data_IF_687956141734
#
_entry.id   IF_687956141734
#
_cell.length_a   1.000
_cell.length_b   1.000
_cell.length_c   1.000
_cell.angle_alpha   90.00
_cell.angle_beta   90.00
_cell.angle_gamma   90.00
#
_symmetry.space_group_name_H-M   'P 1'
#
loop_
_entity.id
_entity.type
_entity.pdbx_description
1 polymer ?
#
# COMPACT_ATOMS: atom_id res chain seq x y z
N UNK A 1 4.55 14.96 5.63
CA UNK A 1 3.74 13.73 5.58
C UNK A 1 4.39 13.03 4.42
N UNK A 2 4.47 11.88 4.24
CA UNK A 2 5.03 11.01 3.08
C UNK A 2 4.14 10.96 1.88
N UNK A 3 4.23 11.25 0.92
CA UNK A 3 3.48 11.33 -0.37
C UNK A 3 3.16 9.93 -0.96
N UNK A 4 1.91 9.09 -1.22
CA UNK A 4 2.52 8.05 -1.61
C UNK A 4 3.00 7.84 -2.85
N UNK A 5 3.41 8.46 -3.73
CA UNK A 5 4.31 8.54 -4.86
C UNK A 5 5.73 8.44 -3.94
N UNK A 6 6.14 9.29 -2.90
CA UNK A 6 7.53 9.27 -1.81
C UNK A 6 7.66 7.85 -1.82
N UNK A 7 6.69 7.09 -1.48
CA UNK A 7 6.61 6.21 -0.72
C UNK A 7 7.28 4.49 -1.60
N UNK A 8 6.18 4.75 -2.38
CA UNK A 8 6.46 3.70 -4.04
C UNK A 8 7.86 3.95 -4.78
N UNK A 9 8.36 4.91 -4.55
CA UNK A 9 9.22 5.41 -5.48
C UNK A 9 10.59 5.05 -4.36
N UNK A 10 10.20 5.32 -3.25
CA UNK A 10 11.71 4.46 -2.67
C UNK A 10 11.69 3.09 -2.22
N UNK A 11 10.62 2.37 -2.08
CA UNK A 11 10.14 0.79 -2.60
C UNK A 11 10.88 0.55 -3.68
N UNK A 12 10.56 1.09 -4.87
CA UNK A 12 11.06 0.40 -6.13
C UNK A 12 13.16 0.97 -5.72
N UNK A 13 13.38 1.68 -5.66
CA UNK A 13 14.64 2.65 -5.28
C UNK A 13 15.46 0.97 -4.60
N UNK A 14 15.20 0.92 -3.60
CA UNK A 14 15.41 -0.11 -2.90
C UNK A 14 15.67 -1.65 -3.50
N UNK A 15 14.05 -1.73 -3.99
CA UNK A 15 14.30 -3.06 -4.43
C UNK A 15 15.28 -3.11 -5.65
N UNK A 16 15.40 -2.38 -6.64
CA UNK A 16 16.25 -2.04 -7.96
C UNK A 16 17.79 -2.22 -7.31
N UNK A 17 18.20 -1.93 -6.11
CA UNK A 17 19.54 -1.69 -5.28
C UNK A 17 19.58 -2.93 -4.87
N UNK A 18 18.83 -3.33 -4.38
CA UNK A 18 19.07 -4.93 -3.81
C UNK A 18 19.05 -5.83 -5.26
N UNK A 19 18.40 -5.61 -5.91
CA UNK A 19 18.63 -6.25 -7.54
C UNK A 19 20.02 -6.46 -7.95
N UNK A 20 20.57 -5.23 -8.32
CA UNK A 20 21.84 -4.73 -8.39
C UNK A 20 22.85 -5.47 -7.84
N UNK A 21 22.74 -5.67 -6.52
CA UNK A 21 23.54 -6.25 -5.74
C UNK A 21 23.17 -7.76 -6.04
N UNK A 22 22.21 -8.33 -5.96
CA UNK A 22 22.36 -9.66 -6.55
C UNK A 22 23.32 -10.29 -8.08
N UNK A 23 23.21 -9.49 -9.00
CA UNK A 23 23.58 -9.53 -10.11
C UNK A 23 25.40 -9.57 -9.93
N UNK A 24 25.54 -8.41 -9.14
CA UNK A 24 27.26 -8.14 -8.95
C UNK A 24 27.78 -9.26 -8.45
N UNK A 25 26.84 -10.00 -7.43
CA UNK A 25 27.54 -10.85 -6.53
C UNK A 25 27.11 -12.72 -7.51
N UNK A 26 26.44 -12.39 -8.36
CA UNK A 26 26.71 -13.71 -9.67
C UNK A 26 25.73 -14.64 -9.20
N UNK A 27 24.97 -14.36 -8.11
CA UNK A 27 23.99 -14.80 -7.70
C UNK A 27 22.59 -14.93 -8.61
N UNK A 28 22.39 -14.37 -9.44
CA UNK A 28 21.22 -14.14 -10.61
C UNK A 28 21.71 -13.17 -11.88
N UNK A 29 21.65 -14.02 -13.11
CA UNK A 29 21.54 -13.15 -14.30
C UNK A 29 21.21 -11.94 -14.39
N UNK A 30 20.84 -11.20 -15.52
CA UNK A 30 20.51 -9.80 -15.72
C UNK A 30 18.95 -9.82 -15.77
N UNK A 31 18.73 -11.05 -17.12
CA UNK A 31 17.21 -11.45 -17.41
C UNK A 31 15.98 -11.91 -16.63
N UNK A 32 17.15 -12.78 -15.52
CA UNK A 32 16.89 -13.69 -14.83
C UNK A 32 15.99 -12.35 -13.27
N UNK A 33 16.99 -11.50 -13.25
CA UNK A 33 16.49 -10.23 -12.28
C UNK A 33 15.64 -9.84 -12.71
N UNK A 34 15.30 -8.98 -13.91
CA UNK A 34 14.21 -8.32 -14.59
C UNK A 34 13.38 -8.89 -14.18
N UNK A 35 12.84 -10.25 -14.63
CA UNK A 35 12.11 -11.13 -14.48
C UNK A 35 11.37 -11.24 -13.25
N UNK A 36 12.83 -11.43 -12.32
CA UNK A 36 12.49 -11.26 -10.36
C UNK A 36 11.69 -10.00 -9.99
N UNK A 37 12.33 -8.76 -10.19
CA UNK A 37 11.88 -7.39 -10.18
C UNK A 37 10.61 -6.73 -10.51
N UNK A 38 10.27 -7.08 -11.92
CA UNK A 38 9.23 -7.27 -12.67
C UNK A 38 7.99 -7.88 -12.04
N UNK A 39 8.50 -9.35 -11.65
CA UNK A 39 7.15 -10.43 -10.51
C UNK A 39 6.68 -9.45 -9.15
N UNK A 40 7.58 -8.90 -8.67
CA UNK A 40 7.83 -8.41 -6.98
C UNK A 40 6.89 -7.20 -7.59
N UNK A 41 7.14 -6.32 -8.18
CA UNK A 41 6.58 -5.15 -8.46
C UNK A 41 5.14 -5.50 -8.75
N UNK A 42 4.77 -6.29 -9.78
CA UNK A 42 3.27 -6.51 -9.70
C UNK A 42 2.64 -7.01 -8.74
N UNK A 43 3.22 -7.73 -7.95
CA UNK A 43 2.53 -8.96 -6.40
C UNK A 43 2.42 -7.49 -5.81
N UNK A 44 3.54 -6.72 -5.34
CA UNK A 44 3.17 -5.83 -4.35
C UNK A 44 2.26 -4.81 -4.84
N UNK A 45 2.05 -4.50 -5.35
CA UNK A 45 1.21 -3.51 -6.58
C UNK A 45 0.06 -4.17 -5.83
N UNK A 46 -0.14 -5.15 -6.84
CA UNK A 46 -1.69 -5.50 -6.67
C UNK A 46 -2.07 -5.93 -5.10
N UNK A 47 -1.51 -6.53 -4.90
CA UNK A 47 -1.50 -7.13 -2.92
C UNK A 47 -1.97 -5.46 -1.93
N UNK A 48 -1.27 -4.27 -2.78
CA UNK A 48 -1.60 -3.02 -2.13
C UNK A 48 -2.80 -2.51 -2.70
N UNK A 49 -3.52 -2.68 -3.79
CA UNK A 49 -4.31 -2.40 -4.49
C UNK A 49 -5.96 -3.36 -4.41
N UNK A 50 -5.59 -4.39 -3.61
CA UNK A 50 -6.63 -5.31 -3.31
C UNK A 50 -6.66 -4.57 -1.39
N UNK A 51 -5.51 -4.15 -1.14
CA UNK A 51 -5.53 -3.94 0.47
C UNK A 51 -6.76 -2.83 0.49
N UNK A 52 -6.10 -1.43 -0.66
CA UNK A 52 -6.59 -0.44 -0.12
C UNK A 52 -8.59 -0.31 -0.41
N UNK A 53 -8.37 -1.24 -1.69
CA UNK A 53 -10.01 -1.43 -1.81
C UNK A 53 -10.62 -2.37 -1.10
N UNK A 54 -9.77 -2.87 0.16
CA UNK A 54 -10.84 -2.90 1.36
C UNK A 54 -11.76 -2.28 1.37
N UNK A 55 -13.10 -2.85 1.91
CA UNK A 55 -13.72 -2.19 2.75
C UNK A 55 -13.81 -0.81 3.66
N UNK A 56 -12.58 -1.43 4.73
CA UNK A 56 -11.81 -0.40 5.43
C UNK A 56 -10.81 0.33 4.87
N UNK A 57 -10.78 0.39 4.10
CA UNK A 57 -9.94 1.37 3.18
C UNK A 57 -10.49 1.92 2.72
N UNK A 58 -11.30 1.56 1.78
CA UNK A 58 -12.59 2.52 1.63
C UNK A 58 -12.96 4.08 2.33
N UNK A 59 -13.61 2.82 3.80
CA UNK A 59 -13.87 4.26 4.65
C UNK A 59 -12.59 4.66 5.26
N UNK A 60 -11.75 4.81 5.59
CA UNK A 60 -10.63 5.53 5.22
C UNK A 60 -10.18 6.37 4.59
N UNK A 61 -9.74 6.07 3.29
CA UNK A 61 -9.46 7.27 2.49
C UNK A 61 -10.54 8.18 2.19
N UNK A 62 -12.05 7.87 2.57
CA UNK A 62 -13.24 8.65 2.95
C UNK A 62 -13.25 9.55 4.58
N UNK A 63 -12.56 9.02 5.58
CA UNK A 63 -12.12 9.31 6.72
C UNK A 63 -11.18 10.53 6.31
N UNK A 64 -10.05 10.20 5.83
CA UNK A 64 -9.31 11.51 5.53
C UNK A 64 -9.47 12.59 4.65
N UNK A 65 -10.91 12.85 4.18
CA UNK A 65 -11.28 13.97 3.12
C UNK A 65 -11.74 14.99 4.40
N UNK A 66 -11.20 16.32 4.37
CA UNK A 66 -11.62 17.00 5.51
C UNK A 66 -12.91 18.04 5.13
N UNK A 67 -13.45 17.56 4.17
CA UNK A 67 -14.97 17.67 4.34
C UNK A 67 -16.02 16.99 4.69
N UNK A 68 -15.75 15.41 4.90
CA UNK A 68 -15.99 14.63 5.18
C UNK A 68 -16.34 14.31 7.07
N UNK A 69 -17.65 15.31 7.35
CA UNK A 69 -17.65 15.18 8.77
C UNK A 69 -18.45 14.02 10.15
N UNK A 70 -19.01 13.12 8.95
CA UNK A 70 -19.26 11.52 9.61
C UNK A 70 -19.52 10.70 8.39
N UNK A 71 -18.82 9.49 8.80
CA UNK A 71 -19.14 8.17 8.31
C UNK A 71 -19.95 7.07 9.37
N UNK A 72 -21.41 6.96 9.56
CA UNK A 72 -22.07 5.71 9.83
C UNK A 72 -21.70 4.35 8.77
N UNK A 73 -20.81 3.69 10.22
CA UNK A 73 -20.58 1.91 9.83
C UNK A 73 -21.20 1.29 11.12
N UNK A 74 -20.54 -0.14 10.54
CA UNK A 74 -20.92 -1.32 12.00
C UNK A 74 -19.67 -0.64 12.98
N UNK A 75 -20.10 -1.54 13.72
CA UNK A 75 -18.81 -1.78 14.86
C UNK A 75 -17.50 -2.50 14.34
N UNK A 76 -17.75 -3.76 14.04
CA UNK A 76 -16.34 -4.23 12.96
C UNK A 76 -15.50 -3.55 12.05
N UNK A 77 -16.64 -2.80 11.36
CA UNK A 77 -15.80 -2.01 10.23
C UNK A 77 -15.09 -0.54 10.85
N UNK A 78 -15.81 0.04 11.93
CA UNK A 78 -14.97 1.23 12.40
C UNK A 78 -14.13 0.88 13.29
N UNK A 79 -13.83 0.05 13.98
CA UNK A 79 -12.71 -0.69 15.02
C UNK A 79 -11.49 -1.06 14.22
N UNK A 80 -11.69 -1.01 12.42
CA UNK A 80 -10.97 -1.41 11.35
C UNK A 80 -9.67 -0.27 10.62
N UNK A 81 -10.62 0.50 11.17
CA UNK A 81 -10.20 2.30 10.41
C UNK A 81 -9.65 2.87 11.59
N UNK A 82 -8.10 3.30 11.10
CA UNK A 82 -7.22 4.44 11.86
C UNK A 82 -7.58 5.70 12.35
N UNK A 83 -8.65 6.04 11.37
CA UNK A 83 -8.68 7.57 11.81
C UNK A 83 -10.17 7.96 12.40
N UNK A 84 -10.44 7.54 13.69
CA UNK A 84 -11.81 6.84 14.70
C UNK A 84 -12.68 8.51 14.85
N UNK A 85 -11.99 9.76 14.45
CA UNK A 85 -12.36 11.16 14.70
C UNK A 85 -13.68 11.19 13.66
N UNK A 86 -13.76 10.74 12.93
CA UNK A 86 -15.15 10.60 11.70
C UNK A 86 -16.11 9.70 11.67
N UNK A 87 -15.79 8.58 12.55
CA UNK A 87 -16.20 7.08 11.89
C UNK A 87 -16.93 6.63 12.93
N UNK A 88 -17.99 6.67 13.15
CA UNK A 88 -19.21 6.51 13.97
C UNK A 88 -19.43 4.92 14.02
N UNK A 89 -19.88 4.74 15.16
CA UNK A 89 -20.34 3.33 15.05
C UNK A 89 -22.37 3.07 14.91
N UNK A 90 -23.10 2.38 14.50
CA UNK A 90 -24.43 2.54 14.06
C UNK A 90 -24.66 1.94 15.44
N UNK A 91 -25.13 2.61 16.09
CA UNK A 91 -25.83 2.29 17.79
C UNK A 91 -27.46 2.20 17.19
#
# INVERSE_FOLDING_TARGET
MFTSEQFWSLVRTLLQMLGAGLVTRGYLDEASLQVLLGAVMAIVTTLYSLYIRRKAGLVATAAALPEVAKIVTTPALAAKVDEPGTVVSRG
#
